data_IF_135876518078
#
_entry.id   IF_135876518078
#
_cell.length_a   1.000
_cell.length_b   1.000
_cell.length_c   1.000
_cell.angle_alpha   90.00
_cell.angle_beta   90.00
_cell.angle_gamma   90.00
#
_symmetry.space_group_name_H-M   'P 1'
#
loop_
_entity.id
_entity.type
_entity.pdbx_description
1 polymer ?
#
# COMPACT_ATOMS: atom_id res chain seq x y z
N UNK A 1 -9.84 11.56 7.71
CA UNK A 1 -10.61 10.22 7.27
C UNK A 1 -10.82 9.48 5.31
N UNK A 2 -11.18 10.70 4.73
CA UNK A 2 -11.32 10.31 3.39
C UNK A 2 -9.67 10.52 2.50
N UNK A 3 -8.69 11.12 2.74
CA UNK A 3 -7.84 11.15 2.13
C UNK A 3 -6.45 10.04 2.52
N UNK A 4 -6.77 9.46 3.65
CA UNK A 4 -5.99 7.96 4.28
C UNK A 4 -6.61 6.81 3.40
N UNK A 5 -7.96 6.86 2.82
CA UNK A 5 -8.36 5.45 2.70
C UNK A 5 -8.38 5.69 1.44
N UNK A 6 -8.47 6.97 0.53
CA UNK A 6 -8.06 6.85 -0.81
C UNK A 6 -6.94 6.62 -0.85
N UNK A 7 -6.01 6.83 -0.58
CA UNK A 7 -4.19 6.73 -0.42
C UNK A 7 -4.28 5.09 -0.58
N UNK A 8 -4.60 4.29 0.53
CA UNK A 8 -4.72 3.00 0.92
C UNK A 8 -5.09 2.49 -0.19
N UNK A 9 -6.39 3.24 -1.43
CA UNK A 9 -7.07 2.63 -2.17
C UNK A 9 -6.24 2.19 -3.70
N UNK A 10 -5.53 3.62 -3.67
CA UNK A 10 -4.12 3.43 -4.57
C UNK A 10 -3.59 2.49 -4.88
N UNK A 11 -2.65 2.42 -3.24
CA UNK A 11 -2.07 1.25 -2.96
C UNK A 11 -2.45 -0.16 -3.32
N UNK A 12 -3.37 0.00 -3.08
CA UNK A 12 -3.81 -1.59 -3.05
C UNK A 12 -3.93 -1.94 -4.55
N UNK A 13 -4.28 -1.32 -5.23
CA UNK A 13 -4.76 -1.29 -6.89
C UNK A 13 -3.31 -1.00 -7.70
N UNK A 14 -2.40 -0.30 -6.70
CA UNK A 14 -0.65 -0.60 -7.22
C UNK A 14 -0.18 -1.94 -7.37
N UNK A 15 -0.39 -2.65 -6.11
CA UNK A 15 0.26 -3.79 -5.63
C UNK A 15 -0.28 -5.06 -6.09
N UNK A 16 -1.29 -4.91 -6.88
CA UNK A 16 -2.29 -6.01 -7.62
C UNK A 16 -1.96 -5.65 -9.15
N UNK A 17 -2.04 -4.47 -9.42
CA UNK A 17 -1.91 -4.53 -10.91
C UNK A 17 -0.57 -3.95 -11.63
N UNK A 18 0.32 -4.07 -10.91
CA UNK A 18 1.89 -3.68 -11.18
C UNK A 18 3.21 -4.11 -10.63
N UNK A 19 4.04 -4.27 -10.90
CA UNK A 19 5.45 -5.23 -9.89
C UNK A 19 6.31 -3.97 -9.68
N UNK A 20 5.65 -2.84 -9.46
CA UNK A 20 6.45 -1.68 -8.59
C UNK A 20 6.89 -2.27 -7.63
N UNK A 21 8.36 -1.95 -7.14
CA UNK A 21 8.81 -1.86 -5.73
C UNK A 21 7.92 -1.11 -4.65
N UNK A 22 7.21 -2.14 -3.51
CA UNK A 22 6.64 -1.80 -2.52
C UNK A 22 7.07 -0.68 -1.74
N UNK A 23 8.05 0.00 -2.30
CA UNK A 23 8.87 1.18 -1.33
C UNK A 23 7.82 1.88 -2.71
N UNK A 24 7.84 1.99 -3.68
CA UNK A 24 7.59 2.91 -4.56
C UNK A 24 6.44 3.44 -4.76
N UNK A 25 5.59 2.14 -4.47
CA UNK A 25 4.22 2.31 -4.57
C UNK A 25 3.52 3.27 -3.02
N UNK A 26 4.90 2.95 -1.90
CA UNK A 26 4.62 3.95 -0.57
C UNK A 26 4.86 5.54 -1.41
N UNK A 27 5.88 5.96 -1.83
CA UNK A 27 5.57 7.18 -2.50
C UNK A 27 4.74 7.63 -3.74
N UNK A 28 4.61 6.87 -4.62
CA UNK A 28 3.47 6.89 -5.48
C UNK A 28 1.69 7.11 -4.98
N UNK A 29 1.03 6.68 -4.33
CA UNK A 29 0.34 6.93 -3.09
C UNK A 29 0.44 7.55 -1.99
N UNK A 30 1.71 8.87 -1.83
CA UNK A 30 1.42 10.11 -1.04
C UNK A 30 1.52 9.41 0.54
N UNK A 31 2.35 8.45 0.59
CA UNK A 31 3.09 8.16 2.24
C UNK A 31 4.05 8.50 2.32
N UNK A 32 4.93 8.99 1.55
CA UNK A 32 6.14 9.40 1.38
C UNK A 32 7.44 8.59 2.16
N UNK A 33 6.97 7.31 3.16
CA UNK A 33 7.93 6.97 3.56
C UNK A 33 7.16 5.45 3.66
N UNK A 34 7.98 4.34 3.58
CA UNK A 34 7.53 2.06 3.63
C UNK A 34 6.69 2.79 4.51
N UNK A 35 7.49 3.22 6.00
CA UNK A 35 6.96 3.14 7.37
C UNK A 35 5.64 3.53 7.69
N UNK A 36 5.35 4.48 7.09
CA UNK A 36 4.24 5.24 7.61
C UNK A 36 2.98 4.24 6.74
N UNK A 37 3.30 3.89 5.35
CA UNK A 37 2.43 3.25 4.59
C UNK A 37 2.57 2.10 4.98
N UNK A 38 3.27 0.92 5.50
CA UNK A 38 3.28 0.04 6.17
C UNK A 38 2.50 -0.47 7.33
N UNK A 39 2.70 0.24 8.26
CA UNK A 39 1.90 0.54 9.29
C UNK A 39 0.33 0.97 8.99
N UNK A 40 -0.07 1.85 8.43
CA UNK A 40 -1.57 2.16 7.61
C UNK A 40 -2.17 0.93 6.97
N UNK A 41 -1.42 0.67 6.17
CA UNK A 41 -2.16 -0.45 4.91
C UNK A 41 -2.74 -1.76 5.95
N UNK A 42 -1.39 -2.26 6.91
CA UNK A 42 -1.63 -3.28 8.14
C UNK A 42 -3.01 -2.99 8.59
N UNK A 43 -3.21 -1.99 9.89
CA UNK A 43 -3.54 -1.47 10.57
C UNK A 43 -5.25 -1.57 9.61
N UNK A 44 -5.56 -0.82 8.27
CA UNK A 44 -6.60 -0.57 7.54
C UNK A 44 -7.10 -2.21 6.90
N UNK A 45 -6.12 -2.67 5.93
CA UNK A 45 -6.62 -4.02 5.60
C UNK A 45 -6.06 -5.43 6.39
N UNK A 46 -5.47 -5.14 7.20
CA UNK A 46 -4.77 -6.65 8.40
C UNK A 46 -3.83 -7.40 7.58
N UNK A 47 -2.84 -6.97 6.76
CA UNK A 47 -1.76 -7.52 6.16
C UNK A 47 -0.91 -6.62 5.69
N UNK A 48 0.86 -7.15 5.68
CA UNK A 48 1.73 -5.96 5.27
C UNK A 48 1.76 -6.05 3.71
N UNK A 49 1.74 -4.88 3.03
CA UNK A 49 1.74 -4.45 1.94
C UNK A 49 2.56 -5.61 0.93
N UNK A 50 3.74 -6.12 1.42
CA UNK A 50 4.34 -7.51 0.63
C UNK A 50 3.48 -8.54 0.82
N UNK A 51 3.06 -9.17 2.02
CA UNK A 51 2.19 -10.18 2.17
C UNK A 51 0.90 -10.28 1.28
N UNK A 52 0.33 -8.82 1.32
CA UNK A 52 -0.92 -8.76 0.58
C UNK A 52 -0.36 -8.72 -0.83
N UNK A 53 0.67 -8.10 -1.72
CA UNK A 53 1.27 -8.48 -3.11
C UNK A 53 1.51 -10.66 -3.30
N UNK A 54 1.73 -10.64 -2.03
CA UNK A 54 2.20 -11.99 -2.52
C UNK A 54 0.92 -12.79 -2.59
N UNK A 55 0.32 -12.52 -2.01
CA UNK A 55 -1.45 -13.42 -2.08
C UNK A 55 -2.14 -13.15 -2.92
N UNK A 56 -1.91 -11.85 -3.63
CA UNK A 56 -2.49 -11.50 -4.98
C UNK A 56 -1.82 -12.26 -6.07
N UNK A 57 -0.88 -12.83 -6.30
CA UNK A 57 -0.04 -13.62 -7.39
C UNK A 57 -0.42 -14.73 -6.86
#
# INVERSE_FOLDING_TARGET
QYLLDYRLMKAKELLENTDYKVKDISDMSGFGTYNNFAKAFKKKIGSSPGSYRNACL
#
